data_IF_725363805420
#
_entry.id   IF_725363805420
#
_cell.length_a   1.000
_cell.length_b   1.000
_cell.length_c   1.000
_cell.angle_alpha   90.00
_cell.angle_beta   90.00
_cell.angle_gamma   90.00
#
_symmetry.space_group_name_H-M   'P 1'
#
loop_
_entity.id
_entity.type
_entity.pdbx_description
1 polymer ?
#
# COMPACT_ATOMS: atom_id res chain seq x y z
N UNK A 1 -8.79 2.26 0.89
CA UNK A 1 -9.18 3.64 0.38
C UNK A 1 -8.50 3.52 -0.66
N UNK A 2 -8.44 4.65 -1.87
CA UNK A 2 -7.54 5.40 -2.81
C UNK A 2 -6.73 6.07 -2.39
N UNK A 3 -7.36 6.68 -1.05
CA UNK A 3 -6.21 7.44 -0.44
C UNK A 3 -4.74 6.87 -0.01
N UNK A 4 -5.11 5.40 0.40
CA UNK A 4 -3.90 4.95 1.17
C UNK A 4 -2.99 4.35 0.44
N UNK A 5 -3.24 3.95 -0.78
CA UNK A 5 -2.60 3.23 -2.11
C UNK A 5 -1.76 4.82 -2.73
N UNK A 6 -2.36 5.77 -2.98
CA UNK A 6 -1.41 6.69 -3.16
C UNK A 6 -0.30 7.72 -2.01
N UNK A 7 -0.44 7.02 -0.64
CA UNK A 7 0.38 7.41 -0.04
C UNK A 7 1.62 6.46 0.04
N UNK A 8 1.73 4.88 0.16
CA UNK A 8 2.37 3.98 -0.30
C UNK A 8 3.25 4.31 -1.22
N UNK A 9 2.31 4.77 -2.62
CA UNK A 9 3.37 4.86 -3.95
C UNK A 9 3.72 5.96 -3.67
N UNK A 10 3.30 7.59 -2.82
CA UNK A 10 4.66 8.87 -2.82
C UNK A 10 5.42 8.08 -2.34
N UNK A 11 5.67 7.45 -1.21
CA UNK A 11 6.62 7.07 0.13
C UNK A 11 7.78 6.29 -0.79
N UNK A 12 7.49 5.49 -1.47
CA UNK A 12 8.39 4.39 -2.43
C UNK A 12 8.69 5.08 -3.62
N UNK A 13 8.02 5.93 -4.03
CA UNK A 13 8.97 6.93 -5.18
C UNK A 13 9.82 8.10 -4.73
N UNK A 14 9.67 8.27 -3.09
CA UNK A 14 10.67 9.50 -2.70
C UNK A 14 11.94 9.19 -2.49
N UNK A 15 13.03 10.25 -3.16
CA UNK A 15 14.07 10.06 -2.91
C UNK A 15 14.44 9.77 -1.27
N UNK A 16 15.84 9.07 -1.08
CA UNK A 16 16.01 8.68 0.16
C UNK A 16 15.10 8.21 1.00
N UNK A 17 13.89 7.37 0.71
CA UNK A 17 12.98 6.25 1.28
C UNK A 17 12.83 5.04 0.78
N UNK A 18 13.46 4.50 1.82
CA UNK A 18 13.11 2.96 1.57
C UNK A 18 11.81 2.36 2.21
N UNK A 19 11.17 1.76 1.72
CA UNK A 19 9.88 1.33 1.81
C UNK A 19 10.04 -0.35 2.03
N UNK A 20 9.76 -1.18 3.47
CA UNK A 20 9.51 -2.51 2.76
C UNK A 20 8.35 -2.85 4.31
N UNK A 21 7.77 -3.81 3.10
CA UNK A 21 6.40 -4.75 3.45
C UNK A 21 6.86 -5.80 3.98
N UNK A 22 6.23 -6.71 5.23
CA UNK A 22 6.61 -7.84 5.24
C UNK A 22 4.86 -8.28 5.67
N UNK A 23 4.33 -9.85 5.15
CA UNK A 23 3.61 -10.45 5.05
C UNK A 23 3.84 -11.43 5.71
N UNK A 24 3.03 -12.17 6.45
CA UNK A 24 2.81 -13.42 7.10
C UNK A 24 1.75 -13.93 7.28
N UNK A 25 1.22 -15.16 6.67
CA UNK A 25 -0.10 -15.43 6.68
C UNK A 25 -0.44 -15.73 8.29
N UNK A 26 -2.03 -15.46 8.50
CA UNK A 26 -2.36 -16.30 9.82
C UNK A 26 -3.06 -17.59 9.84
N UNK A 27 -3.06 -18.31 10.74
CA UNK A 27 -3.10 -19.50 10.57
C UNK A 27 -4.86 -19.92 11.17
N UNK A 28 -5.62 -21.15 10.22
CA UNK A 28 -6.74 -20.72 11.25
C UNK A 28 -7.52 -20.98 12.61
N UNK A 29 -5.85 -21.67 13.60
CA UNK A 29 -6.00 -21.35 14.42
C UNK A 29 -5.89 -19.83 15.10
N UNK A 30 -5.06 -19.18 15.17
CA UNK A 30 -4.95 -17.82 15.54
C UNK A 30 -6.05 -16.86 14.95
N UNK A 31 -6.73 -17.18 13.80
CA UNK A 31 -7.73 -16.10 13.16
C UNK A 31 -8.62 -16.40 13.92
N UNK A 32 -9.24 -17.92 14.75
CA UNK A 32 -10.15 -17.93 15.37
C UNK A 32 -10.15 -17.43 16.88
N UNK A 33 -8.55 -17.36 17.39
CA UNK A 33 -8.46 -16.73 18.32
C UNK A 33 -8.74 -15.41 18.28
N UNK A 34 -8.12 -14.06 17.25
CA UNK A 34 -7.87 -12.88 17.05
C UNK A 34 -9.73 -12.74 16.66
N UNK A 35 -10.03 -12.97 15.79
CA UNK A 35 -12.00 -13.01 16.08
C UNK A 35 -12.37 -13.22 17.17
N UNK A 36 -12.06 -14.18 18.13
CA UNK A 36 -13.05 -14.31 19.59
C UNK A 36 -12.35 -13.56 20.46
N UNK A 37 -11.23 -12.85 20.58
CA UNK A 37 -10.56 -11.82 21.49
C UNK A 37 -11.16 -10.53 21.14
N UNK A 38 -11.40 -9.88 19.48
CA UNK A 38 -11.93 -8.51 19.37
C UNK A 38 -13.37 -8.63 19.80
N UNK A 39 -14.13 -9.85 19.79
CA UNK A 39 -15.51 -9.66 20.08
C UNK A 39 -15.62 -9.86 21.54
N UNK A 40 -14.87 -10.50 22.70
CA UNK A 40 -15.06 -10.44 24.14
C UNK A 40 -14.14 -8.93 24.31
N UNK A 41 -12.87 -8.54 24.00
CA UNK A 41 -12.48 -7.09 24.11
C UNK A 41 -14.16 -5.79 23.99
N UNK A 42 -14.72 -6.14 23.09
CA UNK A 42 -15.78 -5.15 22.81
C UNK A 42 -17.25 -5.61 23.67
N UNK A 43 -17.38 -6.89 23.73
CA UNK A 43 -18.75 -7.10 25.22
C UNK A 43 -18.06 -6.62 26.17
N UNK A 44 -16.46 -6.58 26.70
CA UNK A 44 -16.05 -6.01 27.73
C UNK A 44 -16.27 -4.91 28.11
N UNK A 45 -16.07 -4.02 26.89
CA UNK A 45 -16.22 -2.89 26.60
C UNK A 45 -17.74 -1.89 26.81
N UNK A 46 -18.33 -2.46 26.16
CA UNK A 46 -19.89 -2.74 26.27
C UNK A 46 -20.59 -2.55 27.78
N UNK A 47 -19.87 -3.57 28.70
CA UNK A 47 -20.28 -4.26 29.95
C UNK A 47 -20.20 -3.15 30.96
N UNK A 48 -18.73 -2.67 30.99
CA UNK A 48 -17.88 -1.46 31.28
C UNK A 48 -17.97 -0.03 31.56
N UNK A 49 -18.85 0.53 30.66
CA UNK A 49 -19.23 1.69 30.71
C UNK A 49 -20.23 2.25 30.42
N UNK A 50 -20.32 3.65 31.63
CA UNK A 50 -21.69 3.87 31.68
C UNK A 50 -21.86 5.57 30.50
N UNK A 51 -20.76 5.64 29.35
CA UNK A 51 -20.80 6.72 29.01
C UNK A 51 -21.01 6.04 27.69
N UNK A 52 -22.42 6.56 26.99
CA UNK A 52 -23.16 5.94 25.80
C UNK A 52 -22.77 6.66 24.41
N UNK A 53 -21.43 7.54 24.57
CA UNK A 53 -20.82 7.38 23.22
C UNK A 53 -19.87 6.10 22.85
N UNK A 54 -19.03 5.91 24.14
CA UNK A 54 -18.23 4.30 24.45
C UNK A 54 -19.39 3.22 24.20
N UNK A 55 -20.51 3.26 24.44
CA UNK A 55 -20.96 1.95 24.28
C UNK A 55 -21.65 2.03 22.83
N UNK A 56 -21.98 2.98 22.14
CA UNK A 56 -22.35 3.05 20.88
C UNK A 56 -21.46 2.75 19.89
N UNK A 57 -20.33 3.22 20.37
CA UNK A 57 -18.61 2.59 19.90
C UNK A 57 -18.66 1.50 19.79
N UNK A 58 -18.47 0.73 20.94
CA UNK A 58 -18.43 -0.74 21.19
C UNK A 58 -19.50 -1.26 20.22
N UNK A 59 -20.50 -1.14 19.88
CA UNK A 59 -21.74 -1.81 19.41
C UNK A 59 -21.50 -1.73 18.09
N UNK A 60 -20.94 -0.90 17.56
CA UNK A 60 -20.90 -0.39 15.85
C UNK A 60 -19.16 -1.44 15.77
N UNK A 61 -18.70 -1.49 16.21
CA UNK A 61 -17.15 -1.62 16.38
C UNK A 61 -17.78 -3.46 16.55
N UNK A 62 -18.60 -4.69 17.27
CA UNK A 62 -19.28 -5.78 17.25
C UNK A 62 -19.79 -5.79 15.83
N UNK A 63 -20.43 -5.10 15.48
CA UNK A 63 -21.35 -5.41 14.32
C UNK A 63 -20.23 -5.27 12.94
N UNK A 64 -19.02 -4.45 13.12
CA UNK A 64 -18.10 -4.61 11.94
C UNK A 64 -17.03 -5.63 12.34
N UNK A 65 -17.11 -6.62 13.35
CA UNK A 65 -16.06 -7.80 13.58
C UNK A 65 -16.83 -8.81 13.30
N UNK A 66 -18.32 -8.62 13.26
CA UNK A 66 -19.16 -10.12 12.74
C UNK A 66 -19.59 -10.31 11.57
N UNK A 67 -19.87 -8.29 10.86
CA UNK A 67 -19.94 -8.54 9.49
C UNK A 67 -18.37 -8.68 8.88
N UNK A 68 -17.01 -8.10 9.42
CA UNK A 68 -15.94 -9.03 8.61
C UNK A 68 -15.98 -10.35 8.51
N UNK A 69 -16.01 -11.34 9.63
CA UNK A 69 -16.12 -12.44 9.83
C UNK A 69 -16.64 -13.03 8.81
N UNK A 70 -18.40 -12.74 8.45
CA UNK A 70 -19.31 -13.25 7.92
C UNK A 70 -18.77 -12.91 6.11
N UNK A 71 -17.85 -11.76 5.77
CA UNK A 71 -17.44 -11.70 4.86
C UNK A 71 -16.05 -12.69 4.37
N UNK A 72 -15.33 -12.73 5.40
CA UNK A 72 -13.98 -13.52 4.98
C UNK A 72 -14.51 -14.91 4.99
N UNK A 73 -15.48 -15.61 6.02
CA UNK A 73 -16.18 -16.84 5.79
C UNK A 73 -16.52 -16.88 4.18
N UNK A 74 -17.77 -16.15 3.75
CA UNK A 74 -18.20 -15.70 2.13
C UNK A 74 -17.80 -15.96 1.18
N UNK A 75 -16.41 -15.71 1.56
CA UNK A 75 -14.96 -14.96 0.02
C UNK A 75 -14.05 -15.92 0.63
N UNK A 76 -14.08 -16.75 1.59
CA UNK A 76 -12.79 -17.35 2.04
C UNK A 76 -11.42 -16.68 2.16
N UNK A 77 -11.68 -15.61 2.31
CA UNK A 77 -10.29 -14.66 2.42
C UNK A 77 -9.80 -14.54 3.67
N UNK A 78 -8.18 -14.70 3.66
CA UNK A 78 -7.52 -15.23 4.63
C UNK A 78 -6.77 -13.82 5.32
N UNK A 79 -6.87 -13.71 6.70
CA UNK A 79 -5.81 -12.73 7.01
C UNK A 79 -4.43 -12.95 7.08
N UNK A 80 -4.12 -11.23 7.13
CA UNK A 80 -2.95 -11.36 6.94
C UNK A 80 -1.67 -10.61 8.09
N UNK A 81 -0.94 -11.10 8.64
CA UNK A 81 -0.07 -10.39 9.36
C UNK A 81 0.98 -8.90 8.67
N UNK A 82 0.82 -8.02 8.65
CA UNK A 82 1.35 -6.78 7.85
C UNK A 82 2.51 -6.14 9.07
N UNK A 83 3.36 -5.70 8.26
CA UNK A 83 4.51 -4.72 9.24
C UNK A 83 4.99 -4.27 7.69
N UNK A 84 4.96 -2.76 8.24
CA UNK A 84 5.30 -1.50 7.40
C UNK A 84 7.23 -0.68 7.80
N UNK A 85 7.93 -0.95 7.39
CA UNK A 85 8.95 -0.29 7.90
C UNK A 85 9.59 0.68 6.80
N UNK A 86 10.21 1.77 7.30
CA UNK A 86 10.28 3.04 6.11
C UNK A 86 11.70 3.28 6.93
N UNK A 87 12.64 3.62 5.79
CA UNK A 87 13.97 3.86 6.40
C UNK A 87 13.99 5.28 5.26
N UNK A 88 14.91 6.19 6.47
CA UNK A 88 14.64 7.19 5.61
C UNK A 88 16.71 7.95 5.29
N UNK A 89 17.07 7.95 4.18
CA UNK A 89 18.48 8.74 4.34
C UNK A 89 18.42 9.77 3.45
N UNK A 90 19.54 10.59 4.12
CA UNK A 90 20.28 11.88 3.47
C UNK A 90 21.58 11.85 3.74
N UNK A 91 21.90 12.98 2.72
CA UNK A 91 23.38 13.05 3.19
C UNK A 91 23.83 14.42 4.15
N UNK A 92 22.83 15.03 4.51
CA UNK A 92 23.03 15.74 5.63
C UNK A 92 22.20 15.92 6.66
N UNK A 93 22.27 15.84 8.33
CA UNK A 93 20.90 15.93 9.36
C UNK A 93 20.19 16.79 9.31
N UNK A 94 20.42 18.33 8.22
CA UNK A 94 19.07 19.55 7.98
C UNK A 94 18.33 18.81 6.89
N UNK A 95 18.99 17.84 5.95
CA UNK A 95 17.98 17.40 4.74
C UNK A 95 17.40 15.96 5.34
N UNK A 96 17.94 15.11 6.23
CA UNK A 96 16.93 14.32 6.76
C UNK A 96 15.90 14.68 7.40
N UNK A 97 16.14 15.81 8.38
CA UNK A 97 15.17 16.11 9.48
C UNK A 97 14.24 16.94 8.48
N UNK A 98 14.07 17.40 7.64
CA UNK A 98 13.19 18.22 6.48
C UNK A 98 12.57 17.11 6.03
N UNK A 99 13.31 15.91 5.47
CA UNK A 99 12.86 14.36 4.68
C UNK A 99 11.87 14.07 6.02
N UNK A 100 12.17 13.79 6.98
CA UNK A 100 11.23 13.20 8.19
C UNK A 100 9.67 13.76 8.02
N UNK A 101 9.91 15.37 8.26
CA UNK A 101 9.13 16.41 8.20
C UNK A 101 8.30 16.09 6.94
N UNK A 102 8.78 15.88 5.73
CA UNK A 102 7.60 16.48 4.56
C UNK A 102 6.76 14.93 5.12
N UNK A 103 7.40 13.50 5.26
CA UNK A 103 7.23 12.39 5.28
C UNK A 103 6.37 12.25 6.13
N UNK A 104 6.38 12.46 7.36
CA UNK A 104 5.44 12.96 8.81
C UNK A 104 4.02 13.64 8.41
N UNK A 105 4.25 14.76 8.12
CA UNK A 105 3.17 15.55 7.30
C UNK A 105 2.46 14.61 6.60
N UNK A 106 2.62 13.74 4.90
CA UNK A 106 2.17 13.81 4.43
C UNK A 106 1.35 11.81 4.83
N UNK A 107 2.04 11.51 6.15
CA UNK A 107 1.55 10.28 6.91
C UNK A 107 0.45 10.68 7.72
N UNK A 108 0.26 12.11 8.54
CA UNK A 108 -1.00 12.41 8.99
C UNK A 108 -1.56 12.96 8.25
N UNK A 109 -1.78 13.49 6.77
CA UNK A 109 -2.34 14.15 5.99
C UNK A 109 -3.58 12.74 5.74
N UNK A 110 -3.01 11.31 5.27
CA UNK A 110 -3.38 9.88 5.13
C UNK A 110 -3.99 9.35 6.53
N UNK A 111 -4.07 10.12 7.82
CA UNK A 111 -4.54 9.74 8.90
C UNK A 111 -3.72 8.53 9.67
N UNK A 112 -2.38 8.15 8.58
CA UNK A 112 -1.55 7.06 9.35
C UNK A 112 -0.39 7.90 10.59
N UNK A 113 -0.15 6.64 11.63
CA UNK A 113 -0.22 6.78 12.33
C UNK A 113 1.70 5.72 12.15
N UNK A 114 2.77 6.53 12.51
CA UNK A 114 4.43 5.94 12.71
C UNK A 114 4.81 5.95 13.96
N UNK A 115 5.42 5.31 14.12
CA UNK A 115 6.05 4.90 15.72
C UNK A 115 7.59 5.13 14.70
N UNK A 116 8.66 5.95 15.97
CA UNK A 116 9.84 6.00 15.48
C UNK A 116 10.71 4.98 16.17
N UNK A 117 11.70 4.37 15.84
CA UNK A 117 12.26 3.11 16.45
C UNK A 117 13.79 3.76 17.13
N UNK A 118 13.16 4.56 18.25
CA UNK A 118 14.14 5.18 19.12
C UNK A 118 14.94 3.89 19.61
N UNK A 119 16.51 4.24 19.81
CA UNK A 119 17.30 3.25 20.28
C UNK A 119 17.41 1.70 19.81
N UNK A 120 16.57 1.70 18.73
CA UNK A 120 16.38 0.37 17.93
C UNK A 120 16.63 0.62 16.27
N UNK A 121 17.48 1.36 16.08
CA UNK A 121 17.71 1.85 14.63
C UNK A 121 18.75 0.88 14.13
N UNK A 122 19.16 0.29 14.54
CA UNK A 122 20.57 -1.19 14.42
C UNK A 122 19.49 -2.09 13.19
N UNK A 123 18.27 -2.62 14.62
CA UNK A 123 17.43 -3.74 13.85
C UNK A 123 16.23 -3.00 12.91
N UNK A 124 15.83 -2.01 13.21
CA UNK A 124 15.04 -1.37 12.03
C UNK A 124 15.82 -1.26 10.77
N UNK A 125 17.11 -0.46 10.57
CA UNK A 125 18.19 -0.90 9.05
C UNK A 125 18.11 -2.29 8.86
N UNK A 126 18.56 -3.24 9.68
CA UNK A 126 18.35 -4.77 9.13
C UNK A 126 17.18 -5.30 8.63
N UNK A 127 16.11 -4.61 9.12
CA UNK A 127 14.90 -5.13 8.47
C UNK A 127 14.42 -4.32 7.28
N UNK A 128 15.23 -3.34 7.33
CA UNK A 128 15.02 -2.76 5.88
C UNK A 128 15.64 -3.10 4.45
N UNK A 129 16.69 -3.92 5.11
CA UNK A 129 17.49 -4.36 4.32
C UNK A 129 16.77 -5.13 3.52
N UNK A 130 17.47 -5.82 1.98
CA UNK A 130 16.80 -6.58 1.26
C UNK A 130 17.19 -8.21 1.60
N UNK A 131 17.19 -8.39 2.99
CA UNK A 131 17.58 -9.68 3.56
C UNK A 131 16.49 -10.71 3.90
N UNK A 132 15.29 -9.89 3.79
CA UNK A 132 13.87 -10.75 4.03
C UNK A 132 13.39 -11.35 5.57
N UNK A 133 14.27 -10.12 6.06
CA UNK A 133 14.19 -10.80 7.94
C UNK A 133 13.47 -9.42 8.32
N UNK A 134 12.34 -9.60 9.16
CA UNK A 134 11.57 -8.75 9.94
C UNK A 134 12.45 -9.14 11.74
N UNK A 135 13.58 -8.02 12.14
CA UNK A 135 14.25 -7.91 13.27
C UNK A 135 13.69 -7.89 14.74
N UNK A 136 11.92 -7.65 14.24
CA UNK A 136 10.77 -7.00 15.49
C UNK A 136 9.96 -8.41 15.40
N UNK A 137 10.17 -9.19 14.11
CA UNK A 137 8.78 -10.15 14.32
C UNK A 137 7.43 -9.70 14.52
N UNK A 138 6.63 -10.30 15.56
CA UNK A 138 5.31 -10.10 15.77
C UNK A 138 4.95 -8.34 16.47
N UNK A 139 5.89 -7.51 16.83
CA UNK A 139 5.67 -6.48 17.67
C UNK A 139 5.02 -5.56 17.05
N UNK A 140 5.55 -5.28 15.65
CA UNK A 140 4.55 -4.14 14.55
C UNK A 140 4.03 -5.09 13.75
N UNK A 141 3.52 -5.82 13.68
CA UNK A 141 2.54 -6.78 12.78
C UNK A 141 1.07 -6.27 13.03
N UNK A 142 0.56 -5.80 12.02
CA UNK A 142 -1.52 -5.64 11.97
C UNK A 142 -2.14 -6.50 11.31
N UNK A 143 -3.06 -7.24 12.34
CA UNK A 143 -3.49 -8.42 11.11
C UNK A 143 -4.67 -7.40 10.41
N UNK A 144 -4.73 -8.22 9.36
CA UNK A 144 -5.40 -7.05 8.10
C UNK A 144 -6.07 -8.60 6.87
N UNK A 145 -7.33 -8.19 6.25
CA UNK A 145 -7.77 -8.78 5.52
C UNK A 145 -6.70 -8.68 4.03
N UNK A 146 -7.10 -9.88 3.43
CA UNK A 146 -5.90 -9.92 2.34
C UNK A 146 -6.19 -9.26 1.36
N UNK A 147 -7.39 -8.70 0.90
CA UNK A 147 -7.90 -7.23 0.47
C UNK A 147 -7.30 -6.37 0.24
N UNK A 148 -7.49 -6.19 1.73
CA UNK A 148 -6.96 -4.76 2.31
C UNK A 148 -5.37 -4.83 1.74
N UNK A 149 -4.25 -5.85 2.50
CA UNK A 149 -3.13 -5.76 1.92
C UNK A 149 -2.82 -5.94 0.74
N UNK A 150 -3.54 -5.91 -0.08
CA UNK A 150 -3.70 -6.01 -1.37
C UNK A 150 -3.35 -4.90 -1.98
N UNK A 151 -3.76 -3.88 -1.00
CA UNK A 151 -3.91 -2.47 -1.53
C UNK A 151 -3.22 -1.73 -0.71
N UNK A 152 -2.11 -2.26 -0.20
CA UNK A 152 -0.79 -1.79 0.39
C UNK A 152 0.45 -1.99 -0.80
N UNK A 153 -0.04 -2.44 -2.03
CA UNK A 153 1.20 -2.70 -3.16
C UNK A 153 1.24 -1.32 -3.81
N UNK A 154 2.86 -0.86 -3.51
CA UNK A 154 3.11 0.56 -3.54
C UNK A 154 3.36 0.58 -5.23
N UNK A 155 3.64 -0.72 -5.90
CA UNK A 155 4.36 -0.93 -7.52
C UNK A 155 2.73 -0.08 -8.16
N UNK A 156 2.81 0.88 -9.07
CA UNK A 156 2.15 1.05 -10.17
C UNK A 156 2.63 0.63 -11.08
N UNK A 157 2.67 -0.44 -11.93
CA UNK A 157 3.32 -0.43 -13.23
C UNK A 157 2.26 -0.01 -14.28
N UNK A 158 2.39 1.36 -15.00
CA UNK A 158 1.59 1.57 -16.08
C UNK A 158 2.36 1.61 -17.28
N UNK A 159 3.63 0.35 -17.35
CA UNK A 159 4.14 -0.16 -18.44
C UNK A 159 3.46 -0.96 -19.43
N UNK A 160 3.32 -0.58 -20.62
CA UNK A 160 2.25 -1.37 -21.31
C UNK A 160 3.23 -2.23 -22.22
N UNK A 161 3.08 -3.55 -22.13
CA UNK A 161 4.11 -4.31 -23.58
C UNK A 161 3.34 -5.30 -24.49
N UNK A 162 2.91 -5.13 -25.59
CA UNK A 162 1.87 -6.19 -26.30
C UNK A 162 3.19 -6.65 -26.75
N UNK A 163 2.91 -8.08 -27.50
CA UNK A 163 3.92 -8.95 -27.61
C UNK A 163 4.13 -8.70 -28.94
N UNK A 164 3.80 -8.28 -30.26
CA UNK A 164 4.11 -7.71 -31.32
C UNK A 164 3.86 -5.82 -31.63
N UNK A 165 4.10 -5.45 -30.54
CA UNK A 165 3.98 -3.71 -30.65
C UNK A 165 5.33 -3.32 -30.77
N UNK A 166 5.44 -1.32 -31.41
CA UNK A 166 6.52 -0.67 -31.47
C UNK A 166 6.60 -0.18 -30.34
N UNK A 167 8.12 -0.33 -29.91
CA UNK A 167 8.76 0.44 -28.99
C UNK A 167 8.77 2.15 -28.83
N UNK A 168 7.70 2.22 -28.06
CA UNK A 168 7.50 4.18 -27.84
C UNK A 168 8.49 4.90 -26.88
N UNK A 169 8.66 4.18 -25.68
CA UNK A 169 10.22 4.89 -24.90
C UNK A 169 9.94 4.13 -23.99
N UNK A 170 9.90 5.11 -22.60
CA UNK A 170 10.10 4.99 -20.95
C UNK A 170 8.60 5.70 -20.60
N UNK A 171 7.97 4.96 -19.46
CA UNK A 171 6.99 5.80 -18.67
C UNK A 171 8.25 6.94 -18.03
N UNK A 172 7.63 7.19 -16.48
CA UNK A 172 8.20 8.24 -15.77
C UNK A 172 8.47 7.62 -15.29
N UNK A 173 8.48 6.07 -14.56
CA UNK A 173 8.90 5.04 -13.63
C UNK A 173 9.74 4.00 -14.38
N UNK A 174 10.16 4.58 -15.27
CA UNK A 174 11.23 4.11 -16.40
C UNK A 174 11.15 2.39 -17.01
N UNK A 175 9.54 2.04 -16.86
CA UNK A 175 8.94 0.83 -17.52
C UNK A 175 8.81 1.11 -19.28
N UNK A 176 9.26 0.30 -19.77
CA UNK A 176 9.30 -0.28 -21.43
C UNK A 176 7.64 0.29 -21.68
N UNK A 177 7.50 0.90 -22.70
CA UNK A 177 6.27 1.49 -23.32
C UNK A 177 6.21 0.41 -24.92
N UNK A 178 5.90 -0.72 -24.75
CA UNK A 178 5.23 -1.52 -26.18
C UNK A 178 4.35 -1.58 -26.43
N UNK A 179 3.62 -1.07 -27.48
CA UNK A 179 2.35 -0.54 -28.09
C UNK A 179 2.24 -1.31 -29.34
N UNK A 180 0.84 -1.82 -29.76
CA UNK A 180 0.89 -2.86 -30.89
C UNK A 180 -0.96 -1.86 -31.31
N UNK A 181 -0.16 -1.10 -32.39
CA UNK A 181 -1.50 -0.60 -32.80
C UNK A 181 -2.44 -0.90 -33.40
N UNK A 182 -1.74 -2.27 -33.63
CA UNK A 182 -2.93 -3.32 -35.15
C UNK A 182 -3.89 -3.95 -33.54
N UNK A 183 -3.51 -4.03 -32.72
CA UNK A 183 -4.33 -5.24 -31.88
C UNK A 183 -5.52 -4.97 -31.44
N UNK A 184 -6.20 -6.02 -31.66
CA UNK A 184 -7.91 -5.58 -31.08
C UNK A 184 -8.19 -6.21 -29.82
N UNK A 185 -9.28 -5.75 -28.93
CA UNK A 185 -9.35 -6.33 -27.16
C UNK A 185 -10.66 -5.27 -27.36
N UNK A 186 -11.11 -6.25 -26.24
CA UNK A 186 -12.96 -5.80 -25.90
C UNK A 186 -12.92 -4.28 -25.11
N UNK A 187 -11.34 -3.78 -25.22
CA UNK A 187 -11.38 -2.17 -24.81
C UNK A 187 -10.82 -1.40 -26.30
N UNK A 188 -10.81 -2.16 -27.38
CA UNK A 188 -9.86 -1.52 -28.04
C UNK A 188 -10.31 -2.21 -29.65
N UNK A 189 -11.74 -1.86 -29.77
CA UNK A 189 -12.39 -1.93 -31.38
C UNK A 189 -11.99 -1.82 -32.49
N UNK A 190 -11.15 -0.61 -32.71
CA UNK A 190 -10.56 0.39 -34.01
C UNK A 190 -9.00 0.31 -33.79
N UNK A 191 -8.27 0.42 -35.25
CA UNK A 191 -6.94 0.99 -34.65
C UNK A 191 -6.64 2.12 -34.91
N UNK A 192 -7.92 3.30 -34.88
CA UNK A 192 -7.55 4.68 -35.21
C UNK A 192 -6.59 5.25 -33.96
N UNK A 193 -5.72 6.15 -34.35
CA UNK A 193 -4.80 6.95 -33.38
C UNK A 193 -5.12 8.41 -33.30
N UNK A 194 -5.66 9.02 -31.88
CA UNK A 194 -5.27 10.06 -31.77
C UNK A 194 -4.32 11.10 -30.87
N UNK A 195 -3.71 12.02 -31.57
CA UNK A 195 -2.24 12.39 -31.01
C UNK A 195 -2.54 14.40 -30.83
N UNK A 196 -2.91 14.18 -29.43
CA UNK A 196 -3.33 16.23 -29.20
C UNK A 196 -2.13 16.19 -28.08
N UNK A 197 -1.96 17.45 -28.40
CA UNK A 197 -0.50 17.80 -27.92
C UNK A 197 -0.54 19.74 -28.34
N UNK A 198 0.13 20.74 -27.67
CA UNK A 198 0.13 21.89 -27.94
C UNK A 198 1.49 21.83 -29.34
N UNK A 199 1.84 23.24 -29.94
CA UNK A 199 2.76 23.37 -30.24
C UNK A 199 3.77 22.99 -29.75
N UNK A 200 5.15 22.37 -30.53
CA UNK A 200 6.26 22.04 -30.08
C UNK A 200 6.42 21.03 -29.13
N UNK A 201 5.62 20.29 -28.65
CA UNK A 201 5.94 19.08 -27.84
C UNK A 201 6.05 18.09 -28.75
N UNK A 202 6.14 17.35 -29.87
CA UNK A 202 7.42 16.33 -30.45
C UNK A 202 6.00 15.61 -31.59
N UNK A 203 4.49 16.18 -31.20
CA UNK A 203 3.46 15.28 -32.19
C UNK A 203 4.08 14.50 -33.45
N UNK A 204 4.40 15.63 -34.12
CA UNK A 204 4.71 15.35 -35.54
C UNK A 204 6.02 14.70 -35.84
N UNK A 205 7.16 14.64 -34.81
CA UNK A 205 8.35 13.62 -34.09
C UNK A 205 7.55 12.37 -34.06
N UNK A 206 6.69 11.62 -33.08
CA UNK A 206 5.92 10.90 -32.63
C UNK A 206 5.24 9.76 -34.12
N UNK A 207 4.54 10.95 -34.58
CA UNK A 207 4.08 10.29 -35.86
C UNK A 207 5.34 9.70 -37.12
N UNK A 208 6.09 10.40 -36.83
CA UNK A 208 7.19 9.74 -37.89
C UNK A 208 7.93 8.52 -37.52
N UNK A 209 7.80 8.13 -35.88
CA UNK A 209 8.05 7.10 -35.34
C UNK A 209 7.22 5.63 -35.45
N UNK A 210 5.93 6.16 -35.77
CA UNK A 210 4.95 4.99 -35.61
C UNK A 210 4.84 4.81 -37.56
#
# INVERSE_FOLDING_TARGET
STAEQAILRYLGEKDGVTLRIYTRHVTAAEEKRIISNAANKNRMQRNSTNDLQQTVAAESNLQDVAQLAADMHRNREPLLHVAVFLEMISDSLDNLRNLQTEVQTELVRSKLNVDKLMLRQQHGFMSVMPSGRNMFREQFERVIPASSAANLYPFSFSGKTDENGFYLGRDKFGSNIIVDFDKRADDKTNSNTLILGNSGQGKSYLLKLI
#
